data_IF_668005946577
#
_entry.id   IF_668005946577
#
_cell.length_a   1.000
_cell.length_b   1.000
_cell.length_c   1.000
_cell.angle_alpha   90.00
_cell.angle_beta   90.00
_cell.angle_gamma   90.00
#
_symmetry.space_group_name_H-M   'P 1'
#
loop_
_entity.id
_entity.type
_entity.pdbx_description
1 polymer ?
#
# COMPACT_ATOMS: atom_id res chain seq x y z
N UNK A 1 -7.45 15.45 -14.32
CA UNK A 1 -6.69 16.43 -13.73
C UNK A 1 -5.88 15.78 -12.44
N UNK A 2 -5.92 15.42 -11.62
CA UNK A 2 -5.71 15.12 -10.07
C UNK A 2 -4.97 13.88 -9.92
N UNK A 3 -5.24 12.78 -11.08
CA UNK A 3 -4.45 11.60 -11.19
C UNK A 3 -3.30 12.02 -12.18
N UNK A 4 -2.82 13.12 -12.85
CA UNK A 4 -1.67 13.66 -13.28
C UNK A 4 -1.04 14.03 -12.26
N UNK A 5 -1.83 15.04 -11.96
CA UNK A 5 -0.41 16.03 -10.73
C UNK A 5 -0.20 15.40 -9.68
N UNK A 6 -0.70 13.86 -9.12
CA UNK A 6 -0.26 13.16 -8.48
C UNK A 6 0.62 12.38 -9.08
N UNK A 7 0.69 12.01 -9.55
CA UNK A 7 2.09 11.17 -10.30
C UNK A 7 2.90 12.21 -10.64
N UNK A 8 2.78 13.47 -11.22
CA UNK A 8 3.87 14.55 -11.26
C UNK A 8 4.61 14.62 -9.59
N UNK A 9 3.78 14.80 -8.93
CA UNK A 9 4.26 14.98 -7.65
C UNK A 9 4.58 14.07 -6.97
N UNK A 10 4.47 12.23 -7.32
CA UNK A 10 5.16 11.50 -6.87
C UNK A 10 6.68 10.95 -7.19
N UNK A 11 6.38 11.33 -8.42
CA UNK A 11 7.68 11.66 -9.31
C UNK A 11 8.71 12.33 -8.98
N UNK A 12 8.35 13.67 -8.91
CA UNK A 12 9.56 15.10 -8.07
C UNK A 12 9.59 14.62 -7.22
N UNK A 13 8.85 14.44 -6.04
CA UNK A 13 8.92 14.64 -4.68
C UNK A 13 9.08 13.26 -3.56
N UNK A 14 8.76 12.38 -4.56
CA UNK A 14 8.53 11.21 -3.62
C UNK A 14 7.48 11.22 -2.31
N UNK A 15 5.65 11.58 -2.74
CA UNK A 15 5.01 11.92 -2.06
C UNK A 15 3.68 10.64 -2.77
N UNK A 16 4.10 10.13 -2.94
CA UNK A 16 3.35 8.84 -3.46
C UNK A 16 2.30 8.82 -2.40
N UNK A 17 0.70 8.38 -2.89
CA UNK A 17 -0.21 8.34 -1.91
C UNK A 17 -0.57 9.63 -0.97
N UNK A 18 0.01 11.00 -1.04
CA UNK A 18 -0.79 11.90 -0.31
C UNK A 18 -1.13 12.83 -1.42
N UNK A 19 -1.37 12.87 -2.46
CA UNK A 19 -2.26 13.64 -3.46
C UNK A 19 -3.76 13.32 -3.40
N UNK A 20 -4.14 14.09 -4.47
CA UNK A 20 -5.33 14.08 -4.94
C UNK A 20 -6.85 13.77 -3.85
N UNK A 21 -6.38 14.74 -2.92
CA UNK A 21 -6.79 14.45 -1.53
C UNK A 21 -8.80 15.46 -1.91
N UNK A 22 -8.84 16.03 -2.69
CA UNK A 22 -10.47 16.49 -2.45
C UNK A 22 -11.23 15.56 -3.65
N UNK A 23 -10.59 14.53 -4.50
CA UNK A 23 -10.97 13.27 -4.96
C UNK A 23 -11.51 12.26 -4.26
N UNK A 24 -10.33 11.99 -3.14
CA UNK A 24 -10.67 10.79 -2.70
C UNK A 24 -11.80 11.43 -1.31
N UNK A 25 -11.91 12.71 -0.98
CA UNK A 25 -13.08 13.01 -0.25
C UNK A 25 -14.43 12.92 -0.66
N UNK A 26 -14.62 13.37 -1.87
CA UNK A 26 -15.44 13.03 -2.65
C UNK A 26 -16.12 11.36 -2.50
N UNK A 27 -15.04 10.55 -2.93
CA UNK A 27 -15.35 9.49 -3.20
C UNK A 27 -15.80 8.87 -1.92
N UNK A 28 -14.89 8.88 -0.69
CA UNK A 28 -15.84 8.95 0.56
C UNK A 28 -16.90 9.45 1.28
N UNK A 29 -17.48 10.29 0.80
CA UNK A 29 -18.41 11.06 0.82
C UNK A 29 -20.06 9.81 0.32
N UNK A 30 -19.41 9.22 -1.16
CA UNK A 30 -20.00 8.22 -1.62
C UNK A 30 -20.49 6.77 -1.15
N UNK A 31 -18.94 6.66 -0.47
CA UNK A 31 -18.69 5.61 0.14
C UNK A 31 -19.55 5.16 1.29
N UNK A 32 -19.61 6.61 2.33
CA UNK A 32 -20.52 6.36 3.66
C UNK A 32 -22.11 6.54 3.07
N UNK A 33 -22.54 7.05 2.21
CA UNK A 33 -24.17 7.17 1.86
C UNK A 33 -24.43 5.39 1.24
N UNK A 34 -23.64 4.77 0.46
CA UNK A 34 -23.34 3.63 -0.02
C UNK A 34 -23.48 2.80 1.48
N UNK A 35 -22.82 2.63 2.46
CA UNK A 35 -22.84 1.69 3.65
C UNK A 35 -22.13 0.49 3.81
N UNK A 36 -21.26 0.09 2.64
CA UNK A 36 -20.83 -1.26 2.56
C UNK A 36 -20.69 -2.03 3.63
N UNK A 37 -21.53 -3.15 4.20
CA UNK A 37 -20.75 -4.24 4.77
C UNK A 37 -19.80 -4.47 4.76
N UNK A 38 -18.43 -4.82 3.67
CA UNK A 38 -17.21 -5.05 3.62
C UNK A 38 -16.38 -3.87 2.98
N UNK A 39 -15.20 -3.94 3.24
CA UNK A 39 -14.34 -3.16 2.33
C UNK A 39 -13.67 -4.27 2.06
N UNK A 40 -13.18 -3.85 0.70
CA UNK A 40 -11.92 -4.74 -0.17
C UNK A 40 -10.64 -3.95 -0.71
N UNK A 41 -10.00 -3.93 0.07
CA UNK A 41 -8.26 -2.83 -0.58
C UNK A 41 -8.03 -3.80 -0.84
N UNK A 42 -7.55 -3.43 -2.86
CA UNK A 42 -6.07 -3.46 -3.57
C UNK A 42 -5.20 -2.58 -3.66
N UNK A 43 -4.03 -2.41 -4.53
CA UNK A 43 -3.21 -1.13 -4.50
C UNK A 43 -3.43 0.24 -4.09
N UNK A 44 -3.47 0.56 -3.34
CA UNK A 44 -3.74 2.26 -2.94
C UNK A 44 -2.66 2.83 -2.92
N UNK A 45 -1.70 2.52 -3.89
CA UNK A 45 -0.06 3.60 -4.66
C UNK A 45 -0.77 3.74 -5.89
N UNK A 46 -1.99 3.46 -6.55
CA UNK A 46 -1.70 4.02 -8.07
C UNK A 46 -2.24 5.41 -8.73
N UNK A 47 -1.62 6.20 -7.82
CA UNK A 47 -1.72 7.87 -7.76
C UNK A 47 -3.41 8.98 -8.03
N UNK A 48 -4.29 8.01 -7.37
CA UNK A 48 -5.90 8.35 -7.48
C UNK A 48 -6.37 8.18 -6.26
N UNK A 49 -5.66 7.94 -5.04
CA UNK A 49 -6.43 7.96 -3.64
C UNK A 49 -5.21 8.85 -2.74
N UNK A 50 -5.88 9.57 -1.75
CA UNK A 50 -5.03 10.49 -0.55
C UNK A 50 -5.27 9.45 0.55
N UNK A 51 -3.93 8.62 0.87
CA UNK A 51 -4.01 7.58 2.42
C UNK A 51 -4.42 7.95 3.68
N UNK A 52 -4.26 9.56 4.02
CA UNK A 52 -4.33 9.79 5.00
C UNK A 52 -6.06 10.12 5.14
N UNK A 53 -6.63 10.41 3.93
CA UNK A 53 -8.36 10.90 4.36
C UNK A 53 -9.14 8.95 4.31
N UNK A 54 -8.18 8.36 3.20
CA UNK A 54 -8.96 7.15 2.90
C UNK A 54 -8.70 5.99 4.70
N UNK A 55 -7.57 6.27 5.53
CA UNK A 55 -7.28 5.62 6.27
C UNK A 55 -7.40 6.14 7.20
N UNK A 56 -8.40 7.57 7.76
CA UNK A 56 -8.73 8.18 8.91
C UNK A 56 -10.40 7.49 8.82
N UNK A 57 -11.17 7.36 7.85
CA UNK A 57 -12.13 6.93 7.28
C UNK A 57 -12.29 5.18 7.69
N UNK A 58 -11.33 4.72 6.97
CA UNK A 58 -11.10 2.74 7.67
C UNK A 58 -10.67 2.89 9.06
N UNK A 59 -10.50 3.93 9.89
CA UNK A 59 -10.44 3.69 11.40
C UNK A 59 -11.50 4.21 12.20
N UNK A 60 -12.59 5.01 11.41
CA UNK A 60 -14.05 4.91 12.33
C UNK A 60 -15.12 4.67 11.71
N UNK A 61 -14.95 3.56 10.13
CA UNK A 61 -16.12 2.96 9.43
C UNK A 61 -16.73 1.79 10.27
N UNK A 62 -16.48 1.23 11.38
CA UNK A 62 -16.29 -0.08 12.16
C UNK A 62 -16.60 -1.15 11.28
N UNK A 63 -16.49 -1.27 10.10
CA UNK A 63 -17.04 -2.28 8.97
C UNK A 63 -15.72 -3.48 9.20
N UNK A 64 -15.61 -4.65 7.97
CA UNK A 64 -14.85 -5.82 8.47
C UNK A 64 -13.96 -5.14 7.27
N UNK A 65 -12.31 -5.24 7.15
CA UNK A 65 -11.85 -4.61 6.12
C UNK A 65 -10.59 -5.59 6.02
N UNK A 66 -10.92 -5.91 4.20
CA UNK A 66 -9.60 -6.68 3.83
C UNK A 66 -8.79 -6.44 2.95
N UNK A 67 -7.32 -6.32 3.26
CA UNK A 67 -6.53 -5.51 2.65
C UNK A 67 -5.60 -6.31 1.59
N UNK A 68 -6.12 -6.69 0.33
CA UNK A 68 -4.74 -7.32 -0.17
C UNK A 68 -3.32 -6.29 -0.24
N UNK A 69 -2.45 -6.71 0.05
CA UNK A 69 -1.16 -6.93 -0.45
C UNK A 69 -0.31 -7.95 -1.76
N UNK A 70 -0.09 -7.24 -3.16
CA UNK A 70 0.60 -7.79 -4.26
C UNK A 70 1.88 -6.72 -3.53
N UNK A 71 2.52 -6.48 -3.13
CA UNK A 71 4.01 -6.12 -3.19
C UNK A 71 4.17 -5.57 -1.45
N UNK A 72 5.49 -5.18 -1.28
CA UNK A 72 6.26 -4.86 -0.30
C UNK A 72 5.85 -3.10 -0.23
N UNK A 73 5.45 -2.32 -1.31
CA UNK A 73 5.04 -1.00 -0.91
C UNK A 73 4.37 -0.28 0.76
N UNK A 74 3.61 -1.21 0.88
CA UNK A 74 2.32 -0.60 1.77
C UNK A 74 3.29 -0.37 3.24
N UNK A 75 4.61 -1.13 3.20
CA UNK A 75 5.21 -1.34 4.73
C UNK A 75 7.10 -0.71 4.41
N UNK A 76 6.77 -0.28 3.10
CA UNK A 76 8.08 0.39 2.70
C UNK A 76 7.62 1.96 3.30
N UNK A 77 8.99 2.72 2.97
CA UNK A 77 9.49 4.26 2.97
C UNK A 77 8.95 4.90 1.20
N UNK A 78 9.36 3.70 0.25
CA UNK A 78 9.41 3.77 -0.75
C UNK A 78 8.88 2.95 -1.96
N UNK A 79 10.04 2.05 -2.27
CA UNK A 79 10.01 0.71 -3.03
C UNK A 79 8.73 0.37 -2.92
N UNK A 80 8.55 -0.72 -3.93
CA UNK A 80 7.46 -1.84 -3.95
C UNK A 80 8.67 -2.99 -4.02
N UNK A 81 9.62 -3.26 -4.16
CA UNK A 81 10.36 -4.39 -4.01
C UNK A 81 11.76 -4.05 -3.13
N UNK A 82 12.34 -4.38 -2.10
CA UNK A 82 13.69 -4.50 -1.86
C UNK A 82 14.49 -5.86 -1.82
N UNK A 83 13.96 -7.47 -1.83
CA UNK A 83 15.12 -8.36 -1.96
C UNK A 83 15.85 -8.58 -2.83
N UNK A 84 16.01 -7.90 -4.41
CA UNK A 84 17.13 -7.69 -5.17
C UNK A 84 18.26 -6.32 -4.92
N UNK A 85 17.94 -5.75 -4.05
CA UNK A 85 18.86 -4.73 -3.40
C UNK A 85 19.65 -5.51 -1.41
N UNK A 86 19.08 -6.77 -1.45
CA UNK A 86 19.18 -6.82 -0.34
C UNK A 86 18.91 -5.86 1.11
N UNK A 87 18.16 -4.67 0.67
CA UNK A 87 17.90 -3.84 1.70
C UNK A 87 16.42 -4.06 3.10
N UNK A 88 17.32 -4.64 4.50
CA UNK A 88 16.72 -4.29 5.89
C UNK A 88 15.97 -3.26 6.02
N UNK A 89 16.06 -2.00 5.58
CA UNK A 89 15.77 -0.77 6.37
C UNK A 89 14.61 -0.64 6.50
N UNK A 90 13.43 -1.32 5.73
CA UNK A 90 11.85 -1.49 5.92
C UNK A 90 11.32 -1.94 7.12
N UNK A 91 12.57 -2.68 8.23
CA UNK A 91 12.08 -3.82 9.14
C UNK A 91 11.76 -2.28 10.60
N UNK A 92 12.81 -1.49 10.39
CA UNK A 92 13.02 -0.84 11.77
C UNK A 92 12.47 1.08 11.33
N UNK A 93 12.95 1.01 10.10
CA UNK A 93 12.77 2.51 9.96
C UNK A 93 12.91 2.82 8.20
N UNK A 94 12.85 3.50 7.16
CA UNK A 94 13.09 3.37 5.57
C UNK A 94 14.02 4.76 6.09
N UNK A 95 15.19 5.03 4.95
CA UNK A 95 16.05 6.35 4.63
C UNK A 95 16.66 5.87 3.78
N UNK A 96 17.29 7.12 2.91
CA UNK A 96 18.06 6.64 2.11
C UNK A 96 18.14 5.81 0.86
N UNK A 97 16.71 5.58 0.33
CA UNK A 97 16.64 4.73 -0.36
C UNK A 97 17.48 3.95 -1.21
N UNK A 98 17.91 2.83 -1.86
CA UNK A 98 18.54 2.23 -2.81
C UNK A 98 17.84 2.08 -4.16
N UNK A 99 16.45 2.28 -3.79
CA UNK A 99 15.23 2.12 -5.00
C UNK A 99 15.16 2.80 -5.56
N UNK A 100 15.46 4.57 -4.79
CA UNK A 100 14.55 5.65 -5.03
C UNK A 100 14.34 5.53 -6.56
N UNK A 101 15.50 5.36 -7.20
CA UNK A 101 14.67 5.42 -8.86
C UNK A 101 13.99 3.71 -9.74
N UNK A 102 13.47 3.50 -8.88
CA UNK A 102 12.74 1.96 -9.43
C UNK A 102 11.36 2.41 -8.77
N UNK A 103 10.36 1.64 -9.62
CA UNK A 103 8.98 1.86 -9.17
C UNK A 103 8.59 2.00 -7.35
N UNK A 104 7.92 3.12 -7.03
CA UNK A 104 7.36 4.10 -7.69
C UNK A 104 8.32 5.15 -7.92
N UNK A 105 9.08 5.34 -9.22
CA UNK A 105 10.48 6.30 -8.89
C UNK A 105 9.86 7.58 -8.53
N UNK A 106 11.32 8.36 -8.08
CA UNK A 106 11.34 9.49 -7.71
C UNK A 106 12.55 10.12 -8.44
N UNK A 107 12.48 11.37 -9.08
CA UNK A 107 13.90 11.98 -9.61
C UNK A 107 14.70 12.84 -8.54
N UNK A 108 14.26 13.96 -8.04
CA UNK A 108 14.50 14.42 -7.39
C UNK A 108 15.17 13.90 -5.49
N UNK A 109 13.63 14.01 -5.19
CA UNK A 109 13.74 14.00 -3.66
C UNK A 109 13.73 12.44 -3.20
N UNK A 110 14.47 12.30 -1.96
CA UNK A 110 14.44 10.86 -1.07
C UNK A 110 13.72 11.47 0.05
N UNK A 111 12.17 11.05 0.22
CA UNK A 111 11.55 11.02 1.40
C UNK A 111 11.00 9.67 1.86
N UNK A 112 11.62 8.81 1.83
CA UNK A 112 11.27 7.23 2.01
C UNK A 112 11.38 7.21 3.90
N UNK A 113 12.12 8.03 4.50
CA UNK A 113 12.26 8.38 6.08
C UNK A 113 10.66 8.68 6.06
N UNK A 114 10.33 10.06 5.94
CA UNK A 114 9.26 10.80 6.00
C UNK A 114 7.62 9.84 5.63
N UNK A 115 7.93 9.08 4.52
CA UNK A 115 7.14 7.98 3.89
C UNK A 115 6.12 6.66 4.90
N UNK A 116 7.55 6.10 5.27
CA UNK A 116 7.66 5.20 6.19
C UNK A 116 6.99 5.55 7.55
N UNK A 117 7.46 6.99 7.91
CA UNK A 117 6.66 7.21 9.17
C UNK A 117 5.46 7.46 9.39
N UNK A 118 5.15 8.34 8.18
CA UNK A 118 3.31 8.45 7.82
C UNK A 118 2.52 7.18 7.42
N UNK A 119 3.30 5.95 6.95
CA UNK A 119 2.66 5.07 6.53
C UNK A 119 2.48 4.20 7.87
N UNK A 120 3.56 4.22 8.56
CA UNK A 120 3.14 3.28 9.74
C UNK A 120 2.20 3.94 10.92
N UNK A 121 2.46 5.46 10.80
CA UNK A 121 1.25 5.98 11.84
C UNK A 121 -0.02 6.10 10.69
N UNK A 122 -0.36 5.86 10.06
CA UNK A 122 -1.60 5.74 9.45
C UNK A 122 -2.64 4.37 8.82
N UNK A 123 -1.46 3.68 9.14
CA UNK A 123 -1.85 1.81 8.69
C UNK A 123 -2.04 0.76 9.93
N UNK A 124 -1.07 1.60 11.29
CA UNK A 124 -0.88 0.53 11.98
C UNK A 124 -2.40 1.11 13.31
N UNK A 125 -2.91 0.16 13.81
CA UNK A 125 -3.92 -0.02 14.83
C UNK A 125 -5.37 0.53 14.15
N UNK A 126 -5.34 0.29 12.95
CA UNK A 126 -6.92 0.11 12.52
C UNK A 126 -7.91 -1.03 12.98
N UNK A 127 -8.78 -0.79 13.37
CA UNK A 127 -9.60 -2.14 13.85
C UNK A 127 -10.04 -2.80 12.14
N UNK A 128 -10.79 -4.03 12.94
CA UNK A 128 -11.27 -5.20 12.24
C UNK A 128 -10.87 -5.17 10.75
N UNK A 129 -8.95 -5.05 10.75
CA UNK A 129 -8.28 -5.25 9.30
C UNK A 129 -7.86 -6.55 9.41
N UNK A 130 -8.05 -6.95 8.21
CA UNK A 130 -7.34 -8.62 7.75
C UNK A 130 -6.64 -8.40 6.31
N UNK A 131 -5.09 -8.65 6.68
CA UNK A 131 -4.21 -8.54 5.37
C UNK A 131 -4.59 -10.21 4.95
N UNK A 132 -4.83 -9.67 3.21
CA UNK A 132 -4.39 -10.76 2.45
C UNK A 132 -3.11 -10.55 1.70
N UNK A 133 -2.32 -11.88 1.53
CA UNK A 133 -1.45 -11.84 0.56
C UNK A 133 -1.36 -12.70 -0.45
N UNK A 134 -0.90 -12.74 -1.45
CA UNK A 134 -0.73 -14.01 -2.75
C UNK A 134 0.32 -15.32 -2.08
N UNK A 135 1.34 -15.01 -1.35
CA UNK A 135 2.25 -16.06 -0.99
C UNK A 135 2.97 -16.13 0.33
N UNK A 136 3.33 -17.41 0.96
CA UNK A 136 3.73 -17.03 1.98
C UNK A 136 5.07 -16.39 2.86
N UNK A 137 5.77 -16.22 1.42
CA UNK A 137 7.00 -15.35 1.32
C UNK A 137 6.77 -13.92 1.79
N UNK A 138 5.60 -12.95 0.79
CA UNK A 138 5.01 -11.89 1.65
C UNK A 138 4.35 -11.61 2.74
N UNK A 139 3.85 -13.22 3.10
CA UNK A 139 3.17 -13.19 4.78
C UNK A 139 4.78 -12.81 5.56
N UNK A 140 5.45 -13.63 5.38
CA UNK A 140 6.95 -13.65 5.91
C UNK A 140 7.30 -11.86 6.23
N UNK A 141 7.43 -11.44 5.35
CA UNK A 141 7.90 -9.81 5.25
C UNK A 141 6.64 -9.15 6.32
N UNK A 142 5.55 -9.05 6.06
CA UNK A 142 4.67 -8.81 6.61
C UNK A 142 4.57 -8.89 8.04
N UNK A 143 5.04 -9.73 8.50
CA UNK A 143 5.20 -10.37 10.10
C UNK A 143 6.59 -9.96 10.50
N UNK A 144 7.69 -9.33 9.69
CA UNK A 144 8.78 -8.44 10.29
C UNK A 144 8.57 -6.96 9.92
N UNK A 145 8.00 -6.60 9.42
CA UNK A 145 7.13 -4.49 9.43
C UNK A 145 5.67 -4.90 10.14
N UNK A 146 5.99 -3.20 10.20
CA UNK A 146 5.43 -2.49 11.01
C UNK A 146 3.65 -3.05 10.86
N UNK A 147 3.37 -3.80 10.01
CA UNK A 147 2.20 -4.56 10.00
C UNK A 147 1.96 -5.66 10.55
N UNK A 148 3.04 -5.88 11.28
CA UNK A 148 3.36 -7.67 12.00
C UNK A 148 1.90 -7.92 12.81
N UNK A 149 1.37 -6.79 13.69
CA UNK A 149 -0.05 -6.97 14.46
C UNK A 149 -1.43 -7.61 14.15
N UNK A 150 -1.31 -7.24 12.74
CA UNK A 150 -2.10 -7.88 11.86
C UNK A 150 -2.55 -8.93 11.94
N UNK A 151 -3.96 -9.84 11.86
CA UNK A 151 -3.83 -11.04 11.34
C UNK A 151 -3.69 -11.18 9.99
N UNK A 152 -3.24 -12.29 9.17
CA UNK A 152 -2.66 -12.44 7.84
C UNK A 152 -3.10 -13.75 7.50
N UNK A 153 -3.37 -13.70 6.31
CA UNK A 153 -4.18 -15.00 5.08
C UNK A 153 -3.50 -14.91 3.96
N UNK A 154 -3.32 -16.24 3.56
CA UNK A 154 -2.68 -16.51 1.99
C UNK A 154 -3.45 -16.79 1.36
N UNK A 155 -3.43 -16.15 0.39
CA UNK A 155 -4.72 -16.67 -0.82
C UNK A 155 -3.97 -16.46 -2.00
N UNK A 156 -3.78 -17.62 -2.34
CA UNK A 156 -3.11 -17.34 -4.17
C UNK A 156 -3.68 -16.83 -5.12
N UNK A 157 -3.01 -16.47 -6.03
CA UNK A 157 -3.78 -15.97 -7.19
C UNK A 157 -3.80 -17.23 -8.24
N UNK A 158 -5.21 -16.93 -8.62
CA UNK A 158 -5.72 -18.05 -9.24
C UNK A 158 -5.21 -17.71 -10.91
N UNK A 159 -5.09 -18.79 -11.50
CA UNK A 159 -4.46 -18.56 -13.38
C UNK A 159 -5.69 -19.87 -13.74
N UNK A 160 -6.65 -19.30 -15.31
CA UNK A 160 -7.00 -20.49 -15.91
C UNK A 160 -6.07 -21.61 -15.85
N UNK A 161 -6.32 -22.64 -15.85
CA UNK A 161 -5.03 -23.65 -15.88
C UNK A 161 -5.36 -24.68 -16.94
N UNK A 162 -6.68 -24.59 -17.88
CA UNK A 162 -6.43 -24.62 -19.70
C UNK A 162 -5.78 -23.94 -20.12
N UNK A 163 -5.39 -23.00 -20.06
CA UNK A 163 -4.88 -21.45 -21.00
C UNK A 163 -3.40 -21.97 -20.43
N UNK A 164 -3.05 -22.10 -18.72
CA UNK A 164 -1.85 -21.65 -18.41
C UNK A 164 -1.57 -23.19 -17.90
N UNK A 165 -0.71 -24.34 -18.66
CA UNK A 165 -0.27 -25.29 -18.90
C UNK A 165 1.10 -25.85 -19.60
N UNK A 166 1.90 -26.50 -18.83
CA UNK A 166 3.36 -27.11 -18.96
C UNK A 166 3.03 -27.18 -20.39
N UNK A 167 3.84 -26.64 -21.99
CA UNK A 167 3.96 -27.25 -22.80
C UNK A 167 4.86 -28.44 -23.17
N UNK A 168 4.87 -29.14 -23.72
CA UNK A 168 5.88 -30.42 -23.88
C UNK A 168 6.93 -30.03 -24.22
#
# INVERSE_FOLDING_TARGET
LDFRLHGAKSRLLDDSGFASRRATRRFLAWVREYDPDVIWLHNVHGYYIHLGELFTYLRGCGKPIFWTLHDCWSFTGHCAYFDYVGCDRWKTGCHDCPQKHAYPASIFLDNSRRNYEKKRALFTGIPNVTLVVPSHWLESRVKESFLKDYPVKVVYNTVNREIFKPTP
#
